data_IF_667814335411
#
_entry.id   IF_667814335411
#
_cell.length_a   1.000
_cell.length_b   1.000
_cell.length_c   1.000
_cell.angle_alpha   90.00
_cell.angle_beta   90.00
_cell.angle_gamma   90.00
#
_symmetry.space_group_name_H-M   'P 1'
#
loop_
_entity.id
_entity.type
_entity.pdbx_description
1 polymer ?
#
# COMPACT_ATOMS: atom_id res chain seq x y z
N UNK A 1 -25.49 6.91 -47.14
CA UNK A 1 -26.26 5.60 -46.71
C UNK A 1 -25.80 5.27 -45.28
N UNK A 2 -25.40 5.90 -43.99
CA UNK A 2 -26.45 5.81 -42.98
C UNK A 2 -26.08 3.97 -42.32
N UNK A 3 -25.69 4.04 -41.15
CA UNK A 3 -25.56 4.17 -39.76
C UNK A 3 -24.70 3.77 -38.92
N UNK A 4 -24.48 4.18 -37.70
CA UNK A 4 -24.78 5.08 -36.54
C UNK A 4 -23.39 5.49 -35.97
N UNK A 5 -23.48 6.69 -35.75
CA UNK A 5 -22.24 7.09 -34.41
C UNK A 5 -23.12 7.49 -33.36
N UNK A 6 -23.56 6.22 -32.14
CA UNK A 6 -24.52 6.49 -31.33
C UNK A 6 -23.13 7.00 -29.96
N UNK A 7 -23.11 8.22 -29.68
CA UNK A 7 -22.33 8.76 -28.61
C UNK A 7 -23.50 8.79 -27.63
N UNK A 8 -23.29 8.30 -26.48
CA UNK A 8 -23.91 8.38 -25.15
C UNK A 8 -23.00 9.39 -24.74
N UNK A 9 -23.53 10.45 -24.61
CA UNK A 9 -23.42 11.57 -23.44
C UNK A 9 -23.63 11.50 -22.50
N UNK A 10 -22.88 11.53 -21.72
CA UNK A 10 -23.13 11.45 -19.67
C UNK A 10 -24.10 12.01 -19.36
N UNK A 11 -25.34 11.42 -18.61
CA UNK A 11 -26.26 12.13 -17.49
C UNK A 11 -25.45 12.03 -16.25
N UNK A 12 -25.33 13.57 -15.66
CA UNK A 12 -24.43 13.47 -14.90
C UNK A 12 -24.95 13.23 -13.31
N UNK A 13 -25.85 12.45 -13.32
CA UNK A 13 -26.16 11.98 -11.61
C UNK A 13 -26.82 10.65 -11.67
N UNK A 14 -26.53 9.66 -12.33
CA UNK A 14 -26.79 8.31 -12.10
C UNK A 14 -25.30 7.68 -11.45
N UNK A 15 -25.61 7.14 -10.08
CA UNK A 15 -24.41 6.49 -9.53
C UNK A 15 -23.73 5.41 -10.42
N UNK A 16 -22.80 5.44 -10.65
CA UNK A 16 -22.09 4.78 -11.06
C UNK A 16 -21.71 3.48 -10.54
N UNK A 17 -22.48 2.21 -10.93
CA UNK A 17 -22.61 0.69 -10.23
C UNK A 17 -21.44 -0.15 -10.49
N UNK A 18 -20.98 -0.47 -9.84
CA UNK A 18 -19.57 -1.24 -9.89
C UNK A 18 -19.72 -2.22 -10.53
N UNK A 19 -20.85 -2.50 -11.63
CA UNK A 19 -21.23 -3.81 -12.36
C UNK A 19 -20.82 -2.93 -14.05
N UNK A 20 -21.29 -1.76 -13.91
CA UNK A 20 -20.76 -1.01 -15.24
C UNK A 20 -19.17 -0.94 -15.06
N UNK A 21 -18.62 -0.54 -13.90
CA UNK A 21 -16.93 -0.35 -14.06
C UNK A 21 -16.22 -2.01 -14.52
N UNK A 22 -16.66 -2.77 -14.05
CA UNK A 22 -16.79 -4.19 -14.17
C UNK A 22 -16.72 -4.92 -16.17
N UNK A 23 -18.02 -4.10 -16.40
CA UNK A 23 -17.98 -3.93 -17.69
C UNK A 23 -17.09 -3.17 -18.41
N UNK A 24 -16.82 -1.99 -18.35
CA UNK A 24 -15.42 -1.34 -18.63
C UNK A 24 -14.41 -2.12 -18.76
N UNK A 25 -14.16 -2.63 -18.00
CA UNK A 25 -12.96 -3.88 -17.59
C UNK A 25 -12.37 -4.67 -18.46
N UNK A 26 -13.75 -5.51 -18.79
CA UNK A 26 -14.10 -6.64 -19.76
C UNK A 26 -13.55 -6.26 -21.05
N UNK A 27 -13.98 -5.18 -21.29
CA UNK A 27 -14.30 -4.54 -22.61
C UNK A 27 -13.00 -4.06 -23.35
N UNK A 28 -12.14 -3.79 -21.95
CA UNK A 28 -11.23 -2.90 -22.48
C UNK A 28 -11.10 -1.10 -22.57
N UNK A 29 -12.15 -1.05 -22.38
CA UNK A 29 -12.62 0.94 -22.15
C UNK A 29 -11.51 1.81 -21.25
N UNK A 30 -9.77 1.52 -21.68
CA UNK A 30 -8.67 2.61 -20.75
C UNK A 30 -9.24 3.73 -20.30
N UNK A 31 -10.11 4.11 -20.86
CA UNK A 31 -10.72 6.06 -20.27
C UNK A 31 -11.63 5.91 -19.15
N UNK A 32 -12.33 4.62 -19.37
CA UNK A 32 -13.54 5.28 -18.57
C UNK A 32 -13.17 4.66 -17.27
N UNK A 33 -12.50 3.77 -17.16
CA UNK A 33 -11.59 3.13 -16.10
C UNK A 33 -10.68 3.78 -15.40
N UNK A 34 -9.77 4.76 -16.29
CA UNK A 34 -9.09 6.43 -15.49
C UNK A 34 -10.15 6.75 -14.84
N UNK A 35 -11.16 7.43 -15.91
CA UNK A 35 -12.14 8.59 -15.33
C UNK A 35 -12.24 7.98 -13.94
N UNK A 36 -13.37 7.11 -13.81
CA UNK A 36 -13.44 6.35 -12.29
C UNK A 36 -11.72 6.41 -11.17
N UNK A 37 -11.03 5.98 -11.54
CA UNK A 37 -10.04 5.50 -10.81
C UNK A 37 -9.31 7.04 -10.37
N UNK A 38 -9.74 8.40 -10.67
CA UNK A 38 -9.50 9.73 -11.00
C UNK A 38 -9.96 10.17 -9.45
N UNK A 39 -11.40 9.67 -8.67
CA UNK A 39 -11.89 9.50 -7.91
C UNK A 39 -11.15 8.78 -6.74
N UNK A 40 -10.38 9.58 -5.81
CA UNK A 40 -9.77 9.10 -4.69
C UNK A 40 -10.69 8.02 -3.81
N UNK A 41 -11.62 7.87 -3.30
CA UNK A 41 -13.10 7.34 -2.61
C UNK A 41 -13.36 6.21 -3.30
N UNK A 42 -12.95 6.00 -4.87
CA UNK A 42 -13.18 4.69 -5.24
C UNK A 42 -12.26 3.50 -4.86
N UNK A 43 -12.80 2.69 -4.40
CA UNK A 43 -11.84 1.42 -3.76
C UNK A 43 -11.51 0.51 -5.17
N UNK A 44 -10.35 0.42 -6.12
CA UNK A 44 -9.93 -0.82 -7.04
C UNK A 44 -10.10 -2.04 -6.86
N UNK A 45 -9.81 -2.63 -5.07
CA UNK A 45 -9.71 -3.46 -4.94
C UNK A 45 -10.84 -4.28 -4.93
N UNK A 46 -12.32 -3.68 -4.99
CA UNK A 46 -13.76 -4.47 -4.91
C UNK A 46 -13.38 -5.48 -5.69
N UNK A 47 -14.22 -6.99 -5.33
CA UNK A 47 -14.57 -7.60 -6.10
C UNK A 47 -15.96 -7.75 -6.39
N UNK A 48 -16.48 -8.36 -7.56
CA UNK A 48 -17.63 -8.57 -7.53
C UNK A 48 -18.45 -9.71 -6.71
N UNK A 49 -19.39 -10.46 -7.39
CA UNK A 49 -20.18 -11.03 -6.45
C UNK A 49 -19.04 -12.57 -6.07
N UNK A 50 -18.65 -13.02 -7.33
CA UNK A 50 -17.52 -13.83 -7.63
C UNK A 50 -16.22 -13.69 -7.19
N UNK A 51 -15.88 -12.44 -6.23
CA UNK A 51 -14.59 -12.30 -5.62
C UNK A 51 -13.51 -11.79 -6.91
N UNK A 52 -13.97 -11.43 -8.19
CA UNK A 52 -12.99 -10.63 -8.82
C UNK A 52 -12.98 -9.64 -8.72
N UNK A 53 -11.80 -9.00 -9.10
CA UNK A 53 -11.57 -7.81 -8.83
C UNK A 53 -11.26 -6.92 -10.35
N UNK A 54 -10.97 -5.66 -10.52
CA UNK A 54 -10.82 -4.92 -11.76
C UNK A 54 -9.64 -5.93 -12.70
N UNK A 55 -8.31 -6.08 -11.45
CA UNK A 55 -7.56 -6.69 -11.59
C UNK A 55 -7.31 -8.11 -12.26
N UNK A 56 -8.30 -9.01 -11.42
CA UNK A 56 -8.77 -9.92 -12.16
C UNK A 56 -9.15 -10.23 -13.53
N UNK A 57 -10.24 -9.30 -13.74
CA UNK A 57 -10.92 -8.81 -15.32
C UNK A 57 -9.88 -8.57 -16.11
N UNK A 58 -8.77 -7.10 -15.68
CA UNK A 58 -8.33 -7.10 -16.98
C UNK A 58 -6.85 -8.19 -16.97
N UNK A 59 -6.56 -9.11 -16.23
CA UNK A 59 -5.71 -9.96 -16.19
C UNK A 59 -6.22 -11.18 -17.12
N UNK A 60 -8.08 -11.64 -16.92
CA UNK A 60 -8.40 -12.95 -17.45
C UNK A 60 -8.45 -12.13 -19.13
N UNK A 61 -8.75 -11.33 -19.33
CA UNK A 61 -9.58 -10.40 -20.46
C UNK A 61 -7.65 -10.05 -21.58
N UNK A 62 -6.89 -10.17 -20.44
CA UNK A 62 -5.54 -9.33 -21.53
C UNK A 62 -5.92 -7.85 -21.39
N UNK A 63 -6.21 -6.95 -21.17
CA UNK A 63 -6.26 -5.54 -21.16
C UNK A 63 -4.75 -5.34 -20.16
N UNK A 64 -3.90 -5.56 -21.14
CA UNK A 64 -2.64 -4.83 -20.38
C UNK A 64 -2.56 -3.25 -19.98
N UNK A 65 -2.85 -2.30 -20.55
CA UNK A 65 -3.06 -0.71 -20.25
C UNK A 65 -4.11 -1.36 -18.79
N UNK A 66 -5.06 -1.39 -19.13
CA UNK A 66 -6.23 -1.75 -17.91
C UNK A 66 -5.24 -1.82 -16.30
N UNK A 67 -4.67 -3.58 -16.59
CA UNK A 67 -3.62 -3.87 -15.76
C UNK A 67 -2.64 -3.53 -15.12
N UNK A 68 -1.94 -2.53 -15.86
CA UNK A 68 -0.82 -1.30 -15.91
C UNK A 68 -1.23 -0.54 -15.08
N UNK A 69 -2.49 0.43 -15.56
CA UNK A 69 -2.87 1.33 -14.65
C UNK A 69 -3.57 0.84 -12.92
N UNK A 70 -4.41 -0.30 -13.10
CA UNK A 70 -4.73 -1.01 -11.79
C UNK A 70 -3.83 -0.60 -10.62
N UNK A 71 -2.50 -1.83 -11.25
CA UNK A 71 -1.41 -1.92 -10.71
C UNK A 71 -1.01 -0.19 -10.04
N UNK A 72 -0.86 0.24 -10.85
CA UNK A 72 -0.19 1.62 -10.73
C UNK A 72 -0.85 2.57 -9.33
N UNK A 73 -2.02 2.46 -9.55
CA UNK A 73 -3.46 2.58 -8.19
C UNK A 73 -3.29 1.88 -7.04
N UNK A 74 -2.51 0.60 -7.19
CA UNK A 74 -2.54 0.16 -5.36
C UNK A 74 -2.82 -1.09 -5.53
N UNK A 75 -3.76 -1.81 -6.60
CA UNK A 75 -4.15 -2.91 -6.93
C UNK A 75 -3.61 -3.88 -6.08
N UNK A 76 -4.27 -4.88 -4.95
CA UNK A 76 -3.64 -6.19 -4.35
C UNK A 76 -3.26 -7.23 -5.79
N UNK A 77 -1.85 -7.28 -5.98
CA UNK A 77 -1.59 -8.59 -6.82
C UNK A 77 -1.48 -9.67 -6.19
N UNK A 78 -1.71 -10.10 -4.61
CA UNK A 78 -2.05 -11.30 -4.76
C UNK A 78 -3.22 -11.40 -4.16
N UNK A 79 -4.31 -10.34 -4.10
CA UNK A 79 -5.63 -10.95 -3.82
C UNK A 79 -6.50 -12.03 -4.39
N UNK A 80 -7.08 -12.98 -4.23
CA UNK A 80 -7.77 -14.11 -4.51
C UNK A 80 -9.28 -13.90 -4.53
N UNK A 81 -9.98 -14.63 -5.73
CA UNK A 81 -11.17 -14.60 -6.04
C UNK A 81 -11.66 -16.08 -5.19
N UNK A 82 -13.30 -16.26 -5.23
CA UNK A 82 -13.66 -17.49 -5.01
C UNK A 82 -13.56 -19.08 -4.78
N UNK A 83 -12.80 -19.18 -6.12
CA UNK A 83 -11.87 -20.33 -6.31
C UNK A 83 -10.68 -20.06 -5.42
N UNK A 84 -9.36 -19.21 -4.69
CA UNK A 84 -8.73 -18.79 -4.53
C UNK A 84 -7.84 -17.94 -5.55
N UNK A 85 -8.07 -18.20 -6.48
CA UNK A 85 -7.15 -17.83 -7.81
C UNK A 85 -6.76 -16.67 -7.67
N UNK A 86 -5.43 -16.14 -8.16
CA UNK A 86 -5.10 -14.59 -8.38
C UNK A 86 -4.79 -14.23 -9.05
N UNK A 87 -4.99 -12.86 -9.70
CA UNK A 87 -4.13 -12.18 -11.16
C UNK A 87 -3.63 -12.93 -12.01
N UNK A 88 -2.20 -13.33 -11.46
CA UNK A 88 -1.36 -14.56 -12.00
C UNK A 88 -1.73 -15.56 -12.66
N UNK A 89 -2.61 -16.44 -12.01
CA UNK A 89 -3.20 -17.77 -12.41
C UNK A 89 -4.27 -17.07 -13.48
N UNK A 90 -4.87 -16.17 -13.41
CA UNK A 90 -5.79 -16.08 -14.27
C UNK A 90 -4.91 -15.81 -15.78
N UNK A 91 -4.10 -14.86 -15.38
CA UNK A 91 -2.78 -14.08 -17.00
C UNK A 91 -2.19 -15.22 -17.35
N UNK A 92 -2.13 -16.58 -16.30
CA UNK A 92 -1.46 -17.40 -16.79
C UNK A 92 -2.31 -19.03 -18.17
N UNK A 93 -3.38 -18.38 -17.15
CA UNK A 93 -4.53 -19.71 -17.99
C UNK A 93 -5.38 -18.97 -18.92
N UNK A 94 -5.06 -17.91 -19.36
CA UNK A 94 -5.34 -17.28 -20.68
C UNK A 94 -4.38 -16.62 -21.74
N UNK A 95 -3.19 -17.07 -21.56
CA UNK A 95 -2.16 -16.71 -22.03
C UNK A 95 -1.46 -15.27 -22.19
N UNK A 96 -1.99 -14.66 -21.27
CA UNK A 96 -1.78 -13.02 -21.25
C UNK A 96 -0.56 -12.73 -20.68
N UNK A 97 0.34 -13.08 -21.79
CA UNK A 97 2.46 -12.89 -21.25
C UNK A 97 2.29 -11.46 -20.66
N UNK A 98 2.15 -10.66 -21.16
CA UNK A 98 2.77 -9.46 -20.64
C UNK A 98 2.44 -9.15 -19.08
N UNK A 99 1.03 -9.24 -18.63
CA UNK A 99 0.39 -8.97 -17.56
C UNK A 99 0.89 -10.04 -16.91
N UNK A 100 1.50 -11.19 -17.34
CA UNK A 100 2.46 -12.36 -16.06
C UNK A 100 3.65 -11.15 -16.21
N UNK A 101 4.38 -11.24 -16.60
CA UNK A 101 5.84 -10.49 -16.49
C UNK A 101 5.42 -8.78 -15.86
N UNK A 102 4.31 -8.63 -16.23
CA UNK A 102 4.03 -7.16 -14.71
C UNK A 102 3.77 -7.22 -13.52
N UNK A 103 2.68 -8.43 -13.29
CA UNK A 103 2.32 -9.19 -11.97
C UNK A 103 3.14 -9.64 -11.49
N UNK A 104 4.23 -10.33 -11.96
CA UNK A 104 6.19 -10.48 -11.49
C UNK A 104 6.86 -9.69 -11.16
N UNK A 105 7.29 -8.32 -11.88
CA UNK A 105 8.14 -7.25 -11.67
C UNK A 105 7.21 -6.66 -10.38
N UNK A 106 5.37 -7.06 -10.06
CA UNK A 106 5.06 -6.11 -9.42
C UNK A 106 5.30 -7.34 -7.39
N UNK A 107 6.32 -8.26 -7.62
CA UNK A 107 6.22 -9.31 -6.67
C UNK A 107 4.84 -10.18 -6.57
N UNK A 108 4.33 -10.30 -7.09
CA UNK A 108 3.13 -11.27 -7.32
C UNK A 108 3.78 -12.73 -7.07
N UNK A 109 3.26 -13.42 -5.74
CA UNK A 109 3.41 -14.39 -5.58
C UNK A 109 3.64 -15.95 -6.10
N UNK A 110 4.77 -16.44 -6.78
CA UNK A 110 4.55 -17.55 -8.08
C UNK A 110 4.01 -18.65 -7.60
N UNK A 111 3.96 -18.86 -6.04
CA UNK A 111 3.71 -20.11 -5.78
C UNK A 111 2.38 -20.38 -5.27
N UNK A 112 1.34 -19.21 -4.98
CA UNK A 112 0.39 -19.82 -4.44
C UNK A 112 -0.44 -20.38 -5.22
N UNK A 113 -1.30 -21.42 -4.70
CA UNK A 113 -2.26 -22.29 -4.64
C UNK A 113 -3.68 -21.85 -4.45
N UNK A 114 -4.42 -22.08 -5.39
CA UNK A 114 -5.86 -22.12 -5.56
C UNK A 114 -6.72 -23.07 -4.91
N UNK A 115 -7.91 -23.01 -4.68
CA UNK A 115 -8.67 -24.26 -4.20
C UNK A 115 -8.75 -25.81 -4.66
N UNK A 116 -7.79 -25.89 -5.81
CA UNK A 116 -8.02 -27.28 -6.57
C UNK A 116 -6.03 -27.37 -6.32
N UNK A 117 -5.37 -26.54 -5.30
CA UNK A 117 -3.81 -26.41 -4.92
C UNK A 117 -3.13 -26.54 -6.54
N UNK A 118 -3.85 -25.87 -7.04
CA UNK A 118 -3.03 -25.69 -8.52
C UNK A 118 -2.18 -23.98 -8.55
N UNK A 119 -1.17 -23.87 -9.03
CA UNK A 119 -0.30 -22.56 -9.20
C UNK A 119 0.17 -22.10 -10.39
N UNK A 120 -0.33 -21.13 -10.57
CA UNK A 120 -0.46 -20.90 -12.19
C UNK A 120 0.85 -21.29 -13.08
N UNK A 121 1.56 -21.76 -12.61
CA UNK A 121 2.85 -22.67 -13.65
C UNK A 121 1.81 -23.76 -13.69
N UNK A 122 0.98 -24.57 -13.38
CA UNK A 122 0.40 -25.56 -13.41
C UNK A 122 -1.06 -25.19 -14.50
N UNK A 123 -1.39 -24.08 -14.68
CA UNK A 123 -2.27 -23.53 -16.02
C UNK A 123 -1.60 -23.33 -17.07
N UNK A 124 -0.27 -22.66 -17.31
CA UNK A 124 0.51 -22.28 -18.11
C UNK A 124 0.97 -23.85 -18.53
N UNK A 125 0.95 -24.85 -18.08
CA UNK A 125 1.44 -26.44 -18.27
C UNK A 125 0.62 -26.44 -19.21
N UNK A 126 -0.69 -26.83 -17.97
CA UNK A 126 -1.92 -27.22 -18.78
C UNK A 126 -2.59 -26.38 -20.46
N UNK A 127 -2.48 -25.72 -20.27
CA UNK A 127 -2.81 -25.30 -21.81
C UNK A 127 -1.36 -24.73 -22.35
N UNK A 128 -0.25 -25.25 -22.62
CA UNK A 128 1.02 -25.49 -23.16
C UNK A 128 1.73 -24.01 -23.31
N UNK A 129 1.60 -22.99 -22.49
CA UNK A 129 2.05 -21.57 -22.90
C UNK A 129 3.84 -21.82 -22.38
N UNK A 130 4.66 -22.15 -23.36
CA UNK A 130 6.22 -22.39 -22.97
C UNK A 130 7.05 -21.12 -22.65
N UNK A 131 6.88 -19.75 -22.93
CA UNK A 131 7.19 -18.53 -22.59
C UNK A 131 6.80 -18.39 -20.80
N UNK A 132 5.43 -18.46 -20.78
CA UNK A 132 4.85 -17.97 -19.73
C UNK A 132 5.37 -19.40 -18.49
N UNK A 133 5.48 -20.22 -19.08
CA UNK A 133 5.78 -21.28 -17.97
C UNK A 133 8.04 -21.08 -17.49
N UNK A 134 8.35 -20.53 -19.05
CA UNK A 134 9.58 -20.08 -18.48
C UNK A 134 9.64 -18.54 -17.71
N UNK A 135 9.04 -17.93 -18.20
CA UNK A 135 9.08 -16.32 -17.10
C UNK A 135 8.17 -16.98 -15.59
N UNK A 136 7.88 -17.88 -15.19
CA UNK A 136 7.27 -18.05 -13.91
C UNK A 136 8.17 -18.49 -13.31
N UNK A 137 8.92 -19.88 -13.94
CA UNK A 137 10.42 -20.61 -13.57
C UNK A 137 11.54 -19.67 -13.12
N UNK A 138 11.83 -18.88 -14.06
CA UNK A 138 12.62 -17.84 -14.14
C UNK A 138 12.48 -16.65 -12.10
N UNK A 139 11.28 -17.08 -11.90
CA UNK A 139 10.68 -16.07 -11.10
C UNK A 139 10.30 -16.93 -9.47
N UNK A 140 11.40 -17.96 -9.61
CA UNK A 140 10.62 -18.98 -8.86
C UNK A 140 9.89 -20.07 -8.38
N UNK A 141 8.92 -20.17 -9.38
CA UNK A 141 7.94 -20.96 -9.77
C UNK A 141 8.27 -22.90 -9.71
N UNK A 142 7.73 -23.59 -8.33
CA UNK A 142 8.49 -24.29 -8.30
C UNK A 142 7.71 -25.90 -9.46
N UNK A 143 8.59 -26.53 -9.88
CA UNK A 143 8.03 -27.39 -11.05
C UNK A 143 7.45 -28.80 -9.85
N UNK A 144 8.03 -28.76 -8.96
CA UNK A 144 7.58 -30.26 -7.80
C UNK A 144 6.86 -30.06 -7.19
N UNK A 145 5.78 -29.02 -7.05
CA UNK A 145 4.53 -28.59 -6.12
C UNK A 145 3.42 -29.53 -6.97
N UNK A 146 3.01 -30.47 -5.91
CA UNK A 146 1.56 -31.56 -6.40
C UNK A 146 0.61 -30.19 -5.96
N UNK A 147 -0.48 -30.45 -7.08
CA UNK A 147 -1.74 -30.31 -6.47
C UNK A 147 -2.42 -30.75 -5.46
N UNK A 148 -3.64 -30.89 -5.17
CA UNK A 148 -4.68 -31.49 -4.63
C UNK A 148 -5.06 -33.36 -4.86
N UNK A 149 -4.72 -33.45 -6.42
CA UNK A 149 -4.72 -34.80 -6.69
C UNK A 149 -3.23 -35.28 -7.20
N UNK A 150 -2.20 -34.80 -6.35
CA UNK A 150 -0.61 -35.01 -6.47
C UNK A 150 0.25 -34.95 -7.65
N UNK A 151 -1.06 -33.90 -8.24
CA UNK A 151 -0.12 -33.68 -9.98
C UNK A 151 0.89 -32.79 -9.78
N UNK A 152 2.12 -32.87 -10.27
CA UNK A 152 2.82 -31.34 -10.36
C UNK A 152 2.77 -30.82 -11.71
N UNK A 153 3.29 -29.43 -12.09
CA UNK A 153 2.98 -28.92 -13.62
C UNK A 153 3.19 -29.87 -14.37
N UNK A 154 4.27 -30.48 -14.22
CA UNK A 154 4.36 -31.04 -15.75
C UNK A 154 3.92 -32.30 -15.67
N UNK A 155 2.96 -33.12 -14.89
CA UNK A 155 2.56 -34.24 -14.89
C UNK A 155 0.90 -33.98 -15.68
N UNK A 156 0.80 -32.59 -15.40
CA UNK A 156 -0.84 -32.30 -16.62
C UNK A 156 -0.01 -31.06 -17.55
N UNK A 157 1.25 -31.20 -18.14
CA UNK A 157 1.70 -30.28 -18.72
C UNK A 157 0.92 -30.68 -20.53
N UNK A 158 0.34 -29.83 -21.30
CA UNK A 158 0.43 -30.28 -22.80
C UNK A 158 1.55 -31.33 -22.96
N UNK A 159 1.48 -32.13 -24.28
CA UNK A 159 2.40 -33.32 -24.50
C UNK A 159 3.25 -32.12 -25.38
N UNK A 160 3.00 -31.20 -26.19
CA UNK A 160 4.12 -30.23 -26.90
C UNK A 160 5.15 -29.72 -26.17
N UNK A 161 4.30 -29.28 -25.26
CA UNK A 161 5.16 -28.35 -24.03
C UNK A 161 6.25 -29.18 -22.99
N UNK A 162 5.88 -30.15 -22.80
CA UNK A 162 6.32 -31.29 -21.77
C UNK A 162 7.98 -30.73 -21.87
N UNK A 163 8.43 -31.06 -23.56
CA UNK A 163 9.98 -31.42 -23.06
C UNK A 163 10.44 -30.22 -22.91
N UNK A 164 9.79 -29.08 -23.46
CA UNK A 164 10.73 -28.12 -23.71
C UNK A 164 10.74 -27.35 -22.15
N UNK A 165 9.37 -27.38 -21.12
CA UNK A 165 8.99 -26.57 -19.84
C UNK A 165 10.02 -27.94 -18.81
N UNK A 166 10.12 -29.25 -19.21
CA UNK A 166 11.26 -29.80 -18.39
C UNK A 166 12.88 -29.50 -18.89
N UNK A 167 13.16 -29.10 -19.74
CA UNK A 167 14.84 -28.60 -20.22
C UNK A 167 14.38 -27.28 -19.47
N UNK A 168 13.75 -26.31 -19.60
CA UNK A 168 13.62 -24.86 -18.93
C UNK A 168 13.95 -25.16 -17.51
N UNK A 169 13.18 -25.86 -16.74
CA UNK A 169 13.15 -26.43 -15.08
C UNK A 169 14.84 -26.60 -14.68
N UNK A 170 15.14 -27.47 -15.79
CA UNK A 170 16.24 -27.97 -15.73
C UNK A 170 17.28 -27.61 -15.79
N UNK A 171 17.37 -26.37 -16.52
CA UNK A 171 18.19 -25.27 -16.61
C UNK A 171 18.63 -24.64 -15.66
N UNK A 172 17.40 -24.03 -15.25
CA UNK A 172 16.87 -23.05 -13.57
C UNK A 172 17.29 -23.74 -12.76
N UNK A 173 18.01 -24.97 -12.24
CA UNK A 173 18.20 -25.59 -11.39
C UNK A 173 16.89 -26.68 -10.63
N UNK A 174 16.07 -26.87 -11.44
CA UNK A 174 14.71 -27.67 -10.55
C UNK A 174 15.19 -28.95 -10.53
N UNK A 175 14.82 -29.86 -9.92
CA UNK A 175 14.50 -31.24 -9.80
C UNK A 175 13.34 -32.01 -10.26
N UNK A 176 12.82 -32.39 -11.46
CA UNK A 176 11.69 -32.74 -12.34
C UNK A 176 11.01 -33.59 -11.69
N UNK A 177 12.10 -34.80 -11.09
CA UNK A 177 11.21 -36.08 -10.06
C UNK A 177 11.32 -35.60 -8.69
N UNK A 178 11.30 -34.56 -8.07
CA UNK A 178 10.87 -33.80 -6.77
C UNK A 178 9.64 -33.70 -6.70
N UNK A 179 8.50 -34.32 -5.81
CA UNK A 179 7.16 -34.07 -5.58
C UNK A 179 7.00 -33.62 -4.21
N UNK A 180 6.87 -32.11 -4.34
CA UNK A 180 6.49 -31.39 -3.02
C UNK A 180 4.85 -31.76 -2.79
N UNK A 181 4.78 -32.00 -1.81
CA UNK A 181 2.93 -33.11 -1.68
C UNK A 181 2.15 -31.21 -1.33
N UNK A 182 0.85 -31.18 -1.59
CA UNK A 182 -0.06 -30.30 -1.30
C UNK A 182 -0.22 -29.97 -0.17
N UNK A 183 -0.09 -29.04 0.50
CA UNK A 183 -0.08 -28.77 2.25
C UNK A 183 -0.93 -27.71 1.93
N UNK A 184 -2.47 -27.88 2.70
CA UNK A 184 -3.46 -26.76 2.84
C UNK A 184 -3.31 -25.73 3.54
N UNK A 185 -2.82 -24.39 2.75
CA UNK A 185 -2.40 -23.75 3.90
C UNK A 185 -3.29 -22.26 3.93
N UNK A 186 -4.96 -22.50 3.80
CA UNK A 186 -6.01 -22.18 3.65
C UNK A 186 -6.35 -21.20 5.34
N UNK A 187 -5.52 -22.28 5.86
CA UNK A 187 -5.67 -21.77 7.37
C UNK A 187 -4.42 -20.39 7.83
N UNK A 188 -3.47 -20.06 6.84
CA UNK A 188 -2.56 -19.34 7.15
C UNK A 188 -2.58 -17.88 7.52
N UNK A 189 -4.06 -17.75 7.10
CA UNK A 189 -4.24 -16.64 6.50
C UNK A 189 -3.27 -15.23 5.71
N UNK A 190 -2.93 -16.28 5.14
CA UNK A 190 -2.09 -14.90 3.63
C UNK A 190 -2.85 -15.12 2.62
N UNK A 191 -4.01 -15.48 2.43
CA UNK A 191 -4.91 -15.37 1.36
C UNK A 191 -5.95 -13.97 1.81
N UNK A 192 -5.39 -12.96 1.31
CA UNK A 192 -6.87 -11.93 1.16
C UNK A 192 -7.63 -11.78 0.29
N UNK A 193 -9.18 -12.47 0.40
CA UNK A 193 -9.92 -12.08 -0.79
C UNK A 193 -10.41 -10.73 -0.91
N UNK A 194 -10.63 -10.54 -2.47
CA UNK A 194 -11.21 -9.64 -2.77
C UNK A 194 -12.60 -8.94 -2.03
N UNK A 195 -13.57 -10.02 -1.06
CA UNK A 195 -14.36 -9.97 -0.95
C UNK A 195 -14.42 -8.73 0.96
N UNK A 196 -12.88 -8.72 0.98
CA UNK A 196 -12.44 -8.17 2.10
C UNK A 196 -11.98 -6.71 1.79
N UNK A 197 -12.71 -6.26 0.87
CA UNK A 197 -13.13 -4.84 0.09
C UNK A 197 -14.41 -4.01 0.66
N UNK A 198 -15.62 -4.62 1.53
CA UNK A 198 -16.42 -3.89 1.71
C UNK A 198 -16.01 -2.71 2.57
N UNK A 199 -14.98 -2.48 2.99
CA UNK A 199 -15.03 -1.63 3.86
C UNK A 199 -14.79 0.29 3.29
N UNK A 200 -15.41 0.12 2.11
CA UNK A 200 -15.91 1.64 1.59
C UNK A 200 -17.48 1.68 1.14
N UNK A 201 -18.14 0.99 2.19
CA UNK A 201 -19.57 1.05 1.90
C UNK A 201 -20.10 1.73 2.47
N UNK A 202 -19.47 1.98 3.98
CA UNK A 202 -20.40 2.09 5.08
C UNK A 202 -19.46 3.60 6.08
N UNK A 203 -20.28 4.78 5.88
CA UNK A 203 -20.00 6.07 5.80
C UNK A 203 -19.97 6.53 8.12
N UNK A 204 -20.30 5.47 7.96
CA UNK A 204 -20.87 5.38 9.74
C UNK A 204 -20.87 3.54 10.13
N UNK A 205 -19.85 3.35 11.10
CA UNK A 205 -19.53 1.79 11.75
C UNK A 205 -20.06 2.40 13.23
N UNK A 206 -20.86 1.34 13.85
CA UNK A 206 -21.51 1.24 15.01
C UNK A 206 -20.42 0.79 16.09
N UNK A 207 -19.86 1.50 17.17
CA UNK A 207 -18.80 0.57 18.23
C UNK A 207 -19.15 -0.70 18.25
N UNK A 208 -20.47 -1.08 18.46
CA UNK A 208 -20.99 -2.54 18.85
C UNK A 208 -20.46 -3.43 17.55
N UNK A 209 -20.16 -2.82 16.35
CA UNK A 209 -19.78 -3.97 15.40
C UNK A 209 -18.25 -4.41 15.07
N UNK A 210 -17.65 -3.54 16.24
CA UNK A 210 -16.34 -3.51 16.28
C UNK A 210 -15.73 -4.33 17.31
N UNK A 211 -15.02 -5.50 17.26
CA UNK A 211 -14.76 -6.83 18.43
C UNK A 211 -13.07 -6.25 18.37
N UNK A 212 -13.11 -4.87 19.42
CA UNK A 212 -11.78 -4.95 20.09
C UNK A 212 -11.39 -5.88 20.75
N UNK A 213 -10.21 -5.91 20.81
CA UNK A 213 -9.54 -7.36 21.65
C UNK A 213 -8.46 -6.50 22.51
N UNK A 214 -7.52 -6.14 22.13
CA UNK A 214 -6.40 -5.77 22.76
C UNK A 214 -5.65 -4.23 22.56
N UNK A 215 -5.30 -3.62 23.43
CA UNK A 215 -4.86 -2.47 23.11
C UNK A 215 -3.34 -2.50 22.66
N UNK A 216 -3.37 -1.57 21.72
CA UNK A 216 -2.01 -1.68 21.05
C UNK A 216 -0.84 -0.93 21.77
N UNK A 217 -1.31 0.53 21.68
CA UNK A 217 -0.61 1.76 22.05
C UNK A 217 -1.37 2.73 22.51
N UNK A 218 -0.84 3.57 23.32
CA UNK A 218 -1.76 5.02 24.07
C UNK A 218 -0.65 5.93 23.94
N UNK A 219 -1.40 7.47 23.88
CA UNK A 219 -0.66 8.61 22.97
C UNK A 219 -1.56 9.32 23.18
N UNK A 220 -1.10 10.82 23.82
CA UNK A 220 -1.91 11.98 23.96
C UNK A 220 -2.93 12.12 22.77
N UNK A 221 -3.06 11.60 21.28
CA UNK A 221 -4.19 11.80 21.03
C UNK A 221 -5.26 10.55 20.66
N UNK A 222 -4.96 9.76 21.61
CA UNK A 222 -6.04 9.13 21.82
C UNK A 222 -5.48 7.51 21.57
N UNK A 223 -5.85 6.28 22.22
CA UNK A 223 -5.82 5.14 22.56
C UNK A 223 -5.95 4.31 20.85
N UNK A 224 -5.06 3.06 20.84
CA UNK A 224 -5.07 2.11 19.46
C UNK A 224 -5.07 1.00 19.94
N UNK A 225 -6.00 0.32 19.44
CA UNK A 225 -6.99 -1.09 19.78
C UNK A 225 -6.69 -1.94 18.48
N UNK A 226 -6.41 -3.15 18.66
CA UNK A 226 -6.58 -4.47 17.56
C UNK A 226 -7.65 -4.70 17.90
N UNK A 227 -8.47 -5.27 16.69
CA UNK A 227 -10.01 -6.00 16.50
C UNK A 227 -10.36 -6.56 15.44
N UNK A 228 -11.23 -6.72 15.64
CA UNK A 228 -12.25 -7.25 14.25
C UNK A 228 -12.85 -6.02 13.93
N UNK A 229 -13.30 -6.23 12.21
CA UNK A 229 -14.76 -5.43 11.81
C UNK A 229 -15.02 -6.36 10.88
N UNK A 230 -16.47 -6.45 10.39
CA UNK A 230 -16.63 -7.37 9.07
C UNK A 230 -15.83 -8.91 8.96
N UNK A 231 -15.16 -9.79 10.08
CA UNK A 231 -14.45 -10.28 9.82
C UNK A 231 -12.85 -10.39 9.59
N UNK A 232 -12.62 -8.89 9.35
CA UNK A 232 -11.12 -8.28 9.05
C UNK A 232 -10.60 -8.03 10.30
N UNK A 233 -9.03 -8.62 10.46
CA UNK A 233 -8.57 -7.88 11.27
C UNK A 233 -8.03 -6.29 11.14
N UNK A 234 -8.20 -5.29 11.76
CA UNK A 234 -8.08 -3.70 12.25
C UNK A 234 -7.38 -3.23 13.10
N UNK A 235 -6.92 -2.01 12.54
CA UNK A 235 -6.45 -0.83 13.76
C UNK A 235 -7.36 0.30 14.16
N UNK A 236 -8.49 -0.21 15.38
CA UNK A 236 -9.20 1.39 15.67
C UNK A 236 -8.29 2.03 16.60
N UNK A 237 -8.57 3.68 16.19
CA UNK A 237 -7.70 4.89 17.11
C UNK A 237 -8.93 5.48 17.41
N UNK A 238 -9.07 5.21 19.19
CA UNK A 238 -9.86 5.99 19.71
C UNK A 238 -9.08 7.91 20.15
N UNK A 239 -10.11 8.50 19.60
CA UNK A 239 -9.51 9.97 19.42
C UNK A 239 -9.45 10.21 21.05
N UNK A 240 -8.48 10.85 21.87
CA UNK A 240 -8.78 11.48 22.88
C UNK A 240 -9.13 12.85 22.58
N UNK A 241 -10.32 13.16 22.84
CA UNK A 241 -10.97 14.72 22.71
C UNK A 241 -12.08 14.95 24.28
N UNK A 242 -11.53 15.47 25.10
CA UNK A 242 -11.96 15.80 26.49
C UNK A 242 -13.70 16.22 26.26
N UNK A 243 -14.33 16.66 25.53
CA UNK A 243 -15.78 16.80 24.96
C UNK A 243 -16.21 16.75 23.68
N UNK A 244 -16.77 15.83 23.01
CA UNK A 244 -17.29 15.74 22.02
C UNK A 244 -18.63 16.47 21.72
N UNK A 245 -18.26 17.56 21.24
CA UNK A 245 -19.71 18.75 21.02
C UNK A 245 -20.22 18.23 19.99
N UNK A 246 -21.63 18.69 19.69
CA UNK A 246 -21.93 18.37 18.49
C UNK A 246 -21.54 18.77 17.11
N UNK A 247 -20.71 20.18 17.20
CA UNK A 247 -19.84 20.70 16.36
C UNK A 247 -18.79 20.14 16.34
N UNK A 248 -17.93 19.29 17.26
CA UNK A 248 -16.77 18.63 16.88
C UNK A 248 -17.49 17.15 15.75
N UNK A 249 -18.35 16.67 16.37
CA UNK A 249 -19.16 15.31 16.02
C UNK A 249 -19.23 15.95 14.22
N UNK A 250 -19.88 17.09 13.52
CA UNK A 250 -20.02 17.50 12.57
C UNK A 250 -18.66 17.44 11.94
N UNK A 251 -17.31 18.21 12.10
CA UNK A 251 -16.68 18.56 11.76
C UNK A 251 -15.71 17.32 11.32
N UNK A 252 -16.10 16.27 12.53
CA UNK A 252 -15.20 14.50 12.59
C UNK A 252 -15.54 13.88 11.20
N UNK A 253 -16.94 14.01 10.99
CA UNK A 253 -17.90 13.52 9.76
C UNK A 253 -17.99 14.44 8.60
N UNK A 254 -17.47 15.47 8.23
CA UNK A 254 -17.22 15.95 7.29
C UNK A 254 -15.69 16.08 7.08
N UNK A 255 -14.62 15.53 7.85
CA UNK A 255 -13.45 15.74 7.61
C UNK A 255 -12.66 14.20 6.83
N UNK A 256 -13.70 13.08 7.97
CA UNK A 256 -12.77 11.68 7.48
C UNK A 256 -13.05 11.37 6.00
N UNK A 257 -13.98 11.75 5.20
CA UNK A 257 -14.36 11.27 3.74
C UNK A 257 -12.87 11.44 3.48
N UNK A 258 -12.44 12.36 3.38
CA UNK A 258 -11.02 12.97 2.39
C UNK A 258 -9.74 12.00 2.66
N UNK A 259 -9.66 11.13 3.96
CA UNK A 259 -8.94 10.38 4.21
C UNK A 259 -8.53 8.98 3.86
N UNK A 260 -9.79 9.13 2.99
CA UNK A 260 -10.30 7.49 2.45
C UNK A 260 -9.79 7.38 1.10
N UNK A 261 -7.96 7.08 1.20
CA UNK A 261 -7.35 7.21 -0.36
C UNK A 261 -7.31 6.04 -0.33
N UNK A 262 -7.58 5.46 -1.75
CA UNK A 262 -7.59 4.21 -2.25
C UNK A 262 -6.95 4.05 -3.34
N UNK A 263 -6.98 5.34 -3.73
CA UNK A 263 -6.14 5.03 -5.38
C UNK A 263 -4.44 4.96 -5.24
N UNK A 264 -3.63 4.94 -4.40
CA UNK A 264 -2.27 4.24 -4.33
C UNK A 264 -1.83 3.07 -3.12
N UNK A 265 -0.55 2.72 -3.82
CA UNK A 265 -0.13 1.19 -3.21
C UNK A 265 0.46 1.58 -1.81
N UNK A 266 1.20 3.18 -1.58
CA UNK A 266 2.01 3.62 -0.29
C UNK A 266 0.60 4.50 0.24
N UNK A 267 -0.34 4.22 0.28
CA UNK A 267 -0.99 4.67 1.19
C UNK A 267 -1.78 3.68 2.04
N UNK A 268 -2.37 4.26 3.27
CA UNK A 268 -2.63 3.29 4.35
C UNK A 268 -4.38 4.04 4.36
N UNK A 269 -5.64 3.70 3.30
CA UNK A 269 -6.48 4.66 3.82
C UNK A 269 -7.04 4.42 4.77
N UNK A 270 -8.29 5.41 5.68
CA UNK A 270 -9.36 5.50 6.83
C UNK A 270 -10.24 4.74 5.90
N UNK A 271 -10.72 3.21 6.37
CA UNK A 271 -11.12 2.70 6.07
C UNK A 271 -12.59 3.13 6.41
N UNK A 272 -13.16 3.27 7.75
CA UNK A 272 -14.14 3.62 8.04
C UNK A 272 -14.14 4.96 9.19
N UNK A 273 -15.41 5.24 10.32
CA UNK A 273 -15.06 6.22 11.04
C UNK A 273 -16.23 5.53 12.06
N UNK A 274 -16.41 5.54 13.67
CA UNK A 274 -17.27 5.47 14.51
C UNK A 274 -17.10 6.84 14.85
N UNK A 275 -18.30 7.46 14.95
CA UNK A 275 -19.13 9.06 15.21
C UNK A 275 -19.93 8.55 16.17
N UNK A 276 -19.64 8.22 17.44
CA UNK A 276 -20.68 7.96 18.53
C UNK A 276 -19.92 8.66 19.70
N UNK A 277 -20.65 9.69 20.02
CA UNK A 277 -20.04 10.22 21.54
C UNK A 277 -19.65 9.60 22.79
N UNK A 278 -19.07 9.27 23.39
CA UNK A 278 -17.52 9.76 23.58
C UNK A 278 -16.84 9.40 23.08
N UNK A 279 -17.24 8.40 21.72
CA UNK A 279 -16.34 7.67 21.00
C UNK A 279 -16.50 7.68 19.91
N UNK A 280 -15.23 8.80 19.11
CA UNK A 280 -14.61 9.16 17.66
C UNK A 280 -13.87 7.90 17.48
N UNK A 281 -14.09 7.64 16.96
CA UNK A 281 -12.77 6.49 16.50
C UNK A 281 -12.82 6.36 14.93
N UNK A 282 -11.13 6.40 14.71
CA UNK A 282 -11.11 6.11 13.40
C UNK A 282 -10.45 4.60 12.78
N UNK A 283 -10.75 3.78 11.68
CA UNK A 283 -10.42 2.17 11.08
C UNK A 283 -9.78 2.30 10.23
N UNK A 284 -8.32 1.85 10.31
CA UNK A 284 -7.54 1.62 9.32
C UNK A 284 -7.38 -0.10 9.45
N UNK A 285 -6.58 -0.79 8.04
CA UNK A 285 -5.97 -1.92 8.44
C UNK A 285 -4.90 -2.59 9.14
N UNK A 286 -5.01 -3.12 9.66
CA UNK A 286 -4.06 -3.65 10.54
C UNK A 286 -2.51 -4.03 9.83
N UNK A 287 -1.47 -3.43 10.45
CA UNK A 287 -0.16 -4.01 9.29
C UNK A 287 0.28 -4.95 10.41
N UNK A 288 1.09 -5.59 9.48
CA UNK A 288 1.90 -6.56 10.03
C UNK A 288 3.09 -6.52 11.30
N UNK A 289 4.00 -5.72 11.05
CA UNK A 289 4.98 -4.73 11.34
C UNK A 289 4.32 -3.54 12.37
N UNK A 290 3.26 -2.98 12.43
CA UNK A 290 2.76 -1.63 13.01
C UNK A 290 3.86 -0.50 12.20
N UNK A 291 4.11 0.33 13.01
CA UNK A 291 4.44 1.33 12.36
C UNK A 291 6.12 1.32 12.27
N UNK A 292 6.36 2.59 11.14
CA UNK A 292 8.21 2.07 10.95
C UNK A 292 8.91 2.42 11.94
N UNK A 293 8.48 3.37 13.28
CA UNK A 293 9.27 3.58 14.85
C UNK A 293 9.34 2.13 15.03
N UNK A 294 8.11 1.22 15.30
CA UNK A 294 8.26 -0.07 15.92
C UNK A 294 9.39 -0.85 15.17
N UNK A 295 9.01 -0.82 13.45
CA UNK A 295 10.39 -1.72 13.07
C UNK A 295 11.74 -1.06 13.88
N UNK A 296 11.76 0.50 13.50
CA UNK A 296 13.58 0.39 13.44
C UNK A 296 14.25 0.97 14.96
N UNK A 297 12.68 0.88 15.83
CA UNK A 297 13.40 1.23 17.83
C UNK A 297 12.72 0.11 18.09
N UNK A 298 12.04 -0.38 17.72
CA UNK A 298 11.38 -1.87 18.98
C UNK A 298 11.83 -3.51 18.08
N UNK A 299 12.14 -4.05 19.25
CA UNK A 299 12.60 -5.56 18.89
C UNK A 299 11.73 -6.08 17.80
N UNK A 300 11.75 -6.17 17.22
CA UNK A 300 10.98 -6.36 15.70
C UNK A 300 12.48 -7.75 14.82
N UNK A 301 12.01 -8.55 14.19
CA UNK A 301 12.68 -9.56 13.80
C UNK A 301 13.38 -9.18 12.61
N UNK A 302 12.66 -8.07 12.07
CA UNK A 302 12.87 -7.39 10.59
C UNK A 302 14.27 -6.88 10.87
N UNK A 303 15.15 -7.70 9.73
CA UNK A 303 16.59 -6.81 9.82
C UNK A 303 16.68 -6.18 8.33
N UNK A 304 16.81 -4.87 8.73
CA UNK A 304 16.77 -4.00 7.10
C UNK A 304 17.89 -3.62 7.03
N UNK A 305 18.41 -3.74 5.50
CA UNK A 305 19.91 -3.58 5.30
C UNK A 305 19.83 -2.09 4.74
N UNK A 306 20.57 -1.47 3.77
CA UNK A 306 20.92 -0.89 3.30
C UNK A 306 19.40 -0.97 2.12
N UNK A 307 19.47 -2.18 1.37
CA UNK A 307 18.75 -2.10 0.22
C UNK A 307 17.55 -1.83 0.90
N UNK A 308 16.74 -2.24 1.57
CA UNK A 308 15.49 -2.46 2.01
C UNK A 308 15.25 -0.77 3.00
N UNK A 309 16.58 -0.68 3.07
CA UNK A 309 15.83 1.48 3.83
C UNK A 309 15.76 2.24 2.72
N UNK A 310 16.54 1.75 1.15
CA UNK A 310 16.13 2.55 0.46
C UNK A 310 15.34 2.07 -0.02
N UNK A 311 14.39 1.29 -0.22
CA UNK A 311 13.18 0.81 -0.38
C UNK A 311 12.21 1.13 0.19
N UNK A 312 12.11 1.32 1.51
CA UNK A 312 11.21 2.05 2.36
C UNK A 312 10.71 3.66 1.76
N UNK A 313 12.02 4.21 1.94
CA UNK A 313 12.61 5.85 1.47
C UNK A 313 11.96 5.44 -0.04
N UNK A 314 11.71 4.87 -0.92
CA UNK A 314 10.78 5.11 -2.27
C UNK A 314 9.68 5.11 -2.00
N UNK A 315 9.00 4.10 -1.54
CA UNK A 315 7.58 3.68 -0.77
C UNK A 315 7.14 5.25 -0.22
N UNK A 316 7.88 5.70 0.93
CA UNK A 316 7.48 6.99 1.10
C UNK A 316 7.58 8.53 0.48
N UNK A 317 8.49 8.33 -0.23
CA UNK A 317 8.73 9.42 -1.50
C UNK A 317 7.57 9.68 -2.18
N UNK A 318 7.14 8.14 -3.05
CA UNK A 318 6.34 7.65 -3.67
C UNK A 318 4.62 8.16 -2.95
N UNK A 319 4.10 7.99 -1.93
CA UNK A 319 3.12 7.83 -1.28
C UNK A 319 3.20 9.46 -1.02
N UNK A 320 4.18 10.24 -0.10
CA UNK A 320 3.99 11.62 -0.20
C UNK A 320 3.89 12.22 -1.95
N UNK A 321 4.61 11.99 -2.69
CA UNK A 321 4.49 12.70 -3.82
C UNK A 321 3.16 12.54 -4.63
N UNK A 322 2.75 11.22 -4.06
CA UNK A 322 0.67 11.37 -4.52
C UNK A 322 -0.10 12.25 -3.74
N UNK A 323 0.30 12.27 -2.29
CA UNK A 323 -0.18 13.18 -1.82
C UNK A 323 -0.38 15.08 -1.63
N UNK A 324 0.83 15.24 -2.10
CA UNK A 324 1.36 16.44 -2.91
C UNK A 324 0.87 16.58 -4.43
N UNK A 325 0.33 15.97 -4.92
CA UNK A 325 -0.39 16.26 -6.34
C UNK A 325 -2.37 15.90 -5.92
N UNK A 326 -2.32 16.01 -4.46
CA UNK A 326 -3.68 16.20 -4.37
C UNK A 326 -4.15 17.96 -4.32
N UNK A 327 -5.80 17.81 -4.97
CA UNK A 327 -6.04 19.28 -4.91
C UNK A 327 -7.50 19.14 -4.20
N UNK A 328 -7.86 19.05 -2.96
CA UNK A 328 -6.86 19.75 -2.22
C UNK A 328 -6.08 19.39 -1.33
N UNK A 329 -4.96 19.94 -1.00
CA UNK A 329 -4.10 19.57 -0.54
C UNK A 329 -4.52 18.71 1.24
N UNK A 330 -4.12 17.79 2.09
CA UNK A 330 -4.16 17.00 2.91
C UNK A 330 -3.23 18.05 3.76
N UNK A 331 -4.21 18.74 4.86
CA UNK A 331 -3.72 19.08 5.83
C UNK A 331 -3.39 18.79 7.11
N UNK A 332 -2.74 18.93 8.11
CA UNK A 332 -2.99 18.71 9.42
C UNK A 332 -1.81 17.25 9.38
N UNK A 333 -1.11 16.33 8.75
CA UNK A 333 -0.36 15.41 7.80
C UNK A 333 1.12 15.74 8.71
N UNK A 334 1.73 15.26 9.62
CA UNK A 334 3.07 15.39 10.27
C UNK A 334 4.13 14.09 10.10
N UNK A 335 4.44 14.17 8.35
CA UNK A 335 5.53 13.16 8.85
C UNK A 335 6.07 12.90 9.84
N UNK A 336 6.52 11.60 10.16
CA UNK A 336 7.31 10.88 11.26
C UNK A 336 7.54 9.29 11.08
N UNK A 337 8.11 8.21 11.38
CA UNK A 337 7.90 7.10 11.29
C UNK A 337 7.31 6.89 11.91
N UNK A 338 6.43 6.92 13.31
CA UNK A 338 4.90 7.06 13.74
C UNK A 338 4.05 7.44 13.09
N UNK A 339 3.93 7.77 11.52
CA UNK A 339 3.10 7.91 10.83
C UNK A 339 3.07 7.18 9.27
N UNK A 340 4.60 6.50 8.95
CA UNK A 340 4.19 4.94 8.59
C UNK A 340 4.41 3.96 8.54
N UNK A 341 3.48 3.12 8.11
CA UNK A 341 3.09 1.58 8.27
C UNK A 341 3.81 0.93 7.31
N UNK A 342 3.85 -0.79 7.75
CA UNK A 342 4.53 -1.39 7.10
C UNK A 342 3.76 -2.81 6.84
N UNK A 343 3.41 -3.44 5.92
CA UNK A 343 2.82 -4.82 5.90
C UNK A 343 3.35 -5.64 5.33
N UNK A 344 2.84 -7.00 5.37
CA UNK A 344 3.86 -8.39 5.80
C UNK A 344 4.58 -8.19 4.58
N UNK A 345 4.86 -7.56 3.29
CA UNK A 345 5.70 -7.68 2.45
C UNK A 345 6.82 -6.58 2.39
N UNK A 346 6.78 -6.01 3.67
CA UNK A 346 8.11 -4.91 4.10
C UNK A 346 7.94 -3.70 3.07
N UNK A 347 6.51 -3.34 2.59
CA UNK A 347 6.38 -2.56 1.87
C UNK A 347 5.76 -1.20 2.93
N UNK A 348 6.44 0.37 3.10
CA UNK A 348 5.95 1.48 3.55
C UNK A 348 4.77 1.83 3.18
N UNK A 349 3.94 2.36 4.26
CA UNK A 349 2.53 2.98 3.85
C UNK A 349 2.61 4.21 4.50
N UNK A 350 1.71 4.94 4.34
CA UNK A 350 1.48 6.26 4.70
C UNK A 350 0.24 6.60 5.02
N UNK A 351 -0.12 6.32 6.34
CA UNK A 351 -1.13 6.30 7.39
C UNK A 351 -2.30 7.47 7.19
N UNK A 352 -3.35 7.63 6.59
CA UNK A 352 -4.03 8.68 6.78
C UNK A 352 -4.57 8.66 8.05
N UNK A 353 -5.01 7.47 8.62
CA UNK A 353 -5.53 7.48 10.03
C UNK A 353 -4.90 8.48 11.25
N UNK A 354 -3.89 9.01 11.26
CA UNK A 354 -2.63 9.45 11.59
C UNK A 354 -2.76 11.18 11.52
N UNK A 355 -3.42 11.45 10.36
CA UNK A 355 -3.97 12.54 9.75
C UNK A 355 -4.34 13.68 11.28
N UNK A 356 -4.45 14.60 11.51
CA UNK A 356 -5.26 15.42 12.79
C UNK A 356 -6.20 15.91 12.25
N UNK A 357 -7.62 15.88 12.87
CA UNK A 357 -8.68 16.38 12.32
C UNK A 357 -8.27 18.04 13.04
N UNK A 358 -9.35 19.18 12.52
CA UNK A 358 -9.12 20.01 12.71
C UNK A 358 -9.50 20.89 14.43
N UNK A 359 -10.30 19.86 15.03
CA UNK A 359 -10.66 20.12 16.86
C UNK A 359 -9.17 19.41 17.44
N UNK A 360 -8.47 18.17 17.15
CA UNK A 360 -6.80 17.68 17.69
C UNK A 360 -5.95 18.89 18.01
N UNK A 361 -5.31 18.71 18.99
CA UNK A 361 -4.37 19.37 19.30
C UNK A 361 -4.02 20.20 18.90
N UNK A 362 -4.67 21.47 19.28
CA UNK A 362 -5.14 22.85 18.34
C UNK A 362 -3.85 23.34 18.79
N UNK A 363 -2.69 23.29 18.67
CA UNK A 363 -1.41 24.76 19.45
C UNK A 363 -0.68 23.66 20.46
N UNK A 364 -0.92 22.01 19.98
CA UNK A 364 0.24 21.66 20.55
C UNK A 364 0.98 20.87 19.94
N UNK A 365 2.10 20.32 19.82
CA UNK A 365 2.77 19.15 18.92
C UNK A 365 4.12 18.37 19.94
N UNK A 366 3.22 17.40 19.91
CA UNK A 366 4.29 16.08 20.66
C UNK A 366 5.68 15.54 19.89
N UNK A 367 5.95 15.79 18.33
CA UNK A 367 6.90 14.86 17.94
C UNK A 367 7.55 16.40 16.70
N UNK A 368 7.81 16.89 17.64
CA UNK A 368 8.57 18.19 16.80
C UNK A 368 10.23 17.77 16.12
N UNK A 369 10.64 16.72 16.55
CA UNK A 369 11.91 16.40 16.08
C UNK A 369 12.18 15.96 14.87
N UNK A 370 11.06 15.49 13.96
CA UNK A 370 11.15 15.67 12.68
C UNK A 370 10.31 16.84 12.15
N UNK A 371 10.02 18.00 12.69
CA UNK A 371 10.01 19.18 12.04
C UNK A 371 11.01 20.16 11.33
N UNK A 372 10.63 20.53 10.45
CA UNK A 372 11.54 21.76 9.62
C UNK A 372 11.25 23.09 10.91
N UNK A 373 12.43 23.97 10.80
CA UNK A 373 12.57 24.90 11.92
C UNK A 373 11.48 25.83 11.45
N UNK A 374 11.16 25.94 10.17
CA UNK A 374 10.05 26.78 9.99
C UNK A 374 8.46 26.36 10.14
N UNK A 375 8.50 25.11 10.23
CA UNK A 375 7.00 24.39 10.51
C UNK A 375 6.38 24.77 12.46
N UNK A 376 8.13 24.88 13.03
CA UNK A 376 7.87 25.39 14.41
C UNK A 376 7.63 26.84 14.55
N UNK A 377 7.88 27.60 13.56
CA UNK A 377 7.78 28.71 13.61
C UNK A 377 6.61 29.95 12.91
N UNK A 378 6.11 29.14 11.93
CA UNK A 378 5.12 29.86 11.14
C UNK A 378 3.73 29.27 11.35
N UNK A 379 2.49 30.23 10.81
CA UNK A 379 1.62 29.25 11.30
C UNK A 379 1.42 28.46 9.72
N UNK A 380 0.24 27.50 9.44
CA UNK A 380 0.16 26.75 8.63
C UNK A 380 -0.48 27.39 6.91
N UNK A 381 -0.58 28.48 7.20
CA UNK A 381 -1.26 29.76 6.09
C UNK A 381 -0.20 30.09 5.43
N UNK A 382 0.76 30.66 6.35
CA UNK A 382 2.24 30.57 5.57
C UNK A 382 3.21 30.01 5.73
N UNK A 383 3.07 28.47 5.69
CA UNK A 383 3.71 27.97 5.50
C UNK A 383 4.02 27.03 4.16
N UNK A 384 5.48 27.00 3.28
CA UNK A 384 5.13 25.89 2.21
C UNK A 384 5.44 24.56 2.79
N UNK A 385 4.13 23.55 2.79
CA UNK A 385 3.77 22.67 3.53
C UNK A 385 4.90 21.66 3.02
N UNK A 386 5.09 22.02 1.40
CA UNK A 386 5.80 20.61 0.56
C UNK A 386 6.89 20.83 1.14
N UNK A 387 7.67 21.77 1.13
CA UNK A 387 9.07 21.35 1.74
C UNK A 387 9.18 21.44 3.17
N UNK A 388 7.98 21.54 4.14
CA UNK A 388 7.98 21.37 5.42
C UNK A 388 8.58 19.60 5.55
N UNK A 389 7.55 19.20 4.40
CA UNK A 389 7.47 17.33 4.39
C UNK A 389 8.77 17.10 3.85
N UNK A 390 9.25 17.65 2.94
CA UNK A 390 10.34 16.74 2.35
C UNK A 390 11.74 17.29 3.89
N UNK A 391 11.43 17.95 4.20
CA UNK A 391 12.35 18.11 5.88
C UNK A 391 12.61 16.64 6.52
N UNK A 392 10.79 16.47 6.70
CA UNK A 392 10.35 15.31 7.77
C UNK A 392 11.06 14.16 7.24
N UNK A 393 10.89 13.89 5.35
CA UNK A 393 11.78 12.96 4.50
C UNK A 393 12.89 13.05 4.99
N UNK A 394 13.81 14.17 4.86
CA UNK A 394 14.83 13.73 5.43
C UNK A 394 15.81 13.49 6.76
N UNK A 395 14.74 13.72 8.01
CA UNK A 395 14.60 13.26 8.82
C UNK A 395 14.59 11.86 8.59
N UNK A 396 13.83 10.95 8.17
CA UNK A 396 13.33 9.96 8.33
C UNK A 396 14.56 9.29 7.48
N UNK A 397 15.09 10.07 6.42
CA UNK A 397 16.42 9.75 5.79
C UNK A 397 17.24 8.91 6.70
N UNK A 398 17.80 10.29 7.86
CA UNK A 398 18.62 9.79 9.02
C UNK A 398 18.30 8.74 9.85
N UNK A 399 17.04 8.82 9.97
CA UNK A 399 16.48 7.61 10.78
C UNK A 399 16.96 6.35 9.98
N UNK A 400 16.17 6.22 9.38
CA UNK A 400 16.65 4.99 8.34
C UNK A 400 18.11 4.61 8.27
N UNK A 401 18.59 5.52 8.71
CA UNK A 401 20.65 4.96 7.91
C UNK A 401 21.16 4.98 9.62
N UNK A 402 20.54 4.97 10.46
CA UNK A 402 21.35 5.56 12.24
C UNK A 402 20.73 4.46 12.65
N UNK A 403 19.70 4.24 12.51
CA UNK A 403 18.50 3.84 13.68
C UNK A 403 18.70 4.02 14.95
N UNK A 404 18.88 5.64 15.37
CA UNK A 404 18.26 5.95 16.34
C UNK A 404 17.25 7.06 15.94
N UNK A 405 16.67 7.68 17.55
CA UNK A 405 15.56 8.45 17.43
C UNK A 405 16.15 9.69 17.29
N UNK A 406 15.46 10.63 16.76
CA UNK A 406 16.55 12.18 16.86
C UNK A 406 15.85 12.71 18.33
N UNK A 407 16.65 13.27 18.57
CA UNK A 407 17.28 13.73 19.79
C UNK A 407 16.88 13.64 21.28
N UNK A 408 16.66 11.88 21.13
CA UNK A 408 16.11 10.83 22.01
C UNK A 408 16.04 11.36 23.77
N UNK A 409 17.49 12.08 23.87
CA UNK A 409 17.73 12.30 25.10
C UNK A 409 16.55 13.64 25.60
N UNK A 410 15.97 14.06 24.63
CA UNK A 410 15.45 15.91 25.01
C UNK A 410 13.77 15.78 25.41
N UNK A 411 13.28 16.71 26.12
CA UNK A 411 11.81 16.35 25.69
C UNK A 411 11.30 17.29 24.66
N UNK A 412 9.96 16.76 24.24
CA UNK A 412 8.94 17.55 23.00
C UNK A 412 9.05 19.02 22.81
N UNK A 413 9.29 19.14 24.26
CA UNK A 413 9.36 21.22 24.41
C UNK A 413 10.64 21.62 24.41
N UNK A 414 11.72 20.89 24.68
CA UNK A 414 13.02 20.93 24.50
C UNK A 414 13.44 21.15 22.63
N UNK A 415 13.08 19.79 22.90
CA UNK A 415 13.02 19.63 21.10
C UNK A 415 12.77 21.08 20.40
N UNK A 416 11.67 21.24 20.18
CA UNK A 416 10.82 21.80 19.62
C UNK A 416 11.64 23.38 19.62
N UNK A 417 11.70 23.95 21.01
CA UNK A 417 12.94 25.47 20.94
C UNK A 417 14.15 25.31 20.26
N UNK A 418 14.77 24.43 20.42
CA UNK A 418 16.06 23.92 20.36
C UNK A 418 16.20 23.89 18.83
N UNK A 419 15.26 23.25 18.07
CA UNK A 419 15.15 23.35 16.56
C UNK A 419 14.93 24.60 16.30
N UNK A 420 13.87 25.72 16.35
CA UNK A 420 13.32 26.83 15.86
C UNK A 420 14.01 27.96 16.22
N UNK A 421 15.31 27.90 17.58
CA UNK A 421 15.31 28.76 17.72
C UNK A 421 17.50 28.57 18.31
N UNK A 422 17.68 27.58 18.37
CA UNK A 422 19.03 27.63 18.48
C UNK A 422 19.80 26.85 17.44
N UNK A 423 19.40 25.88 16.45
CA UNK A 423 19.86 25.94 15.21
C UNK A 423 19.98 24.09 15.79
N UNK A 424 19.50 23.60 16.42
CA UNK A 424 19.64 22.16 16.98
C UNK A 424 19.66 21.27 15.27
N UNK A 425 20.23 20.77 14.97
CA UNK A 425 19.98 19.52 14.06
C UNK A 425 21.18 17.95 14.24
N UNK A 426 20.01 17.33 12.67
CA UNK A 426 20.20 16.08 13.37
C UNK A 426 22.00 15.67 13.00
N UNK A 427 22.76 15.40 13.71
CA UNK A 427 24.40 15.03 12.84
C UNK A 427 24.49 14.17 11.47
N UNK A 428 25.51 14.44 10.83
CA UNK A 428 25.81 14.18 10.21
C UNK A 428 25.86 12.10 10.25
N UNK A 429 25.40 11.44 9.85
CA UNK A 429 25.75 9.55 10.54
C UNK A 429 26.57 9.70 9.67
N UNK A 430 28.08 9.27 10.73
CA UNK A 430 29.35 8.28 10.23
C UNK A 430 29.42 7.38 9.07
N UNK A 431 29.93 7.15 8.15
CA UNK A 431 29.82 5.93 7.35
C UNK A 431 28.73 5.74 6.41
N UNK A 432 27.66 6.71 6.11
CA UNK A 432 26.89 6.79 5.61
C UNK A 432 27.32 6.96 3.74
N UNK A 433 26.57 6.38 3.15
CA UNK A 433 27.03 6.01 0.86
C UNK A 433 26.94 7.49 0.97
N UNK A 434 28.14 8.16 -0.13
CA UNK A 434 27.86 9.34 -0.56
C UNK A 434 26.61 10.07 -1.27
N UNK A 435 25.65 8.82 -1.80
CA UNK A 435 25.00 9.58 -2.67
C UNK A 435 23.32 9.44 -1.80
N UNK A 436 23.61 8.82 -0.57
CA UNK A 436 22.61 8.88 0.48
C UNK A 436 22.53 10.62 1.48
N UNK A 437 24.05 10.47 1.21
CA UNK A 437 24.78 12.07 2.50
C UNK A 437 24.37 13.44 1.61
N UNK A 438 24.47 12.78 -0.09
CA UNK A 438 24.43 14.32 -0.64
C UNK A 438 22.77 14.24 -0.98
N UNK A 439 21.53 13.29 -0.47
CA UNK A 439 20.56 13.47 -0.84
C UNK A 439 20.06 13.61 0.57
N UNK A 440 20.30 13.43 1.33
CA UNK A 440 19.76 13.69 3.55
C UNK A 440 20.56 15.15 2.90
N UNK A 441 21.59 15.98 2.29
CA UNK A 441 21.93 17.44 2.84
C UNK A 441 21.05 18.18 1.82
N UNK A 442 20.25 17.35 0.68
CA UNK A 442 19.68 18.77 -0.01
C UNK A 442 17.88 18.48 0.62
N UNK A 443 17.50 17.24 1.24
CA UNK A 443 16.09 17.18 1.63
C UNK A 443 16.64 18.32 3.07
N UNK A 444 17.53 18.44 3.81
CA UNK A 444 17.66 19.22 5.01
C UNK A 444 18.51 20.16 5.29
N UNK A 445 18.11 20.94 3.72
CA UNK A 445 18.48 22.37 3.22
C UNK A 445 17.68 23.16 4.06
N UNK A 446 18.79 24.51 5.17
CA UNK A 446 17.79 25.41 5.87
C UNK A 446 16.74 26.00 5.07
N UNK A 447 17.01 26.51 3.87
CA UNK A 447 16.48 27.30 2.91
C UNK A 447 15.40 26.31 2.27
N UNK A 448 13.98 26.58 2.40
CA UNK A 448 12.88 25.61 2.28
C UNK A 448 12.85 25.72 0.80
N UNK A 449 13.20 27.18 0.18
CA UNK A 449 13.06 27.19 -1.36
C UNK A 449 14.00 25.93 -2.38
N UNK A 450 15.09 26.12 -1.57
CA UNK A 450 16.42 24.74 -2.26
C UNK A 450 15.97 23.57 -1.80
N UNK A 451 15.04 22.90 -0.83
CA UNK A 451 14.56 21.88 -0.84
C UNK A 451 13.89 21.35 -2.35
N UNK A 452 13.95 20.17 -2.86
CA UNK A 452 13.36 19.54 -4.10
C UNK A 452 11.63 18.72 -3.43
N UNK A 453 11.18 18.81 -4.52
CA UNK A 453 9.91 18.15 -4.55
C UNK A 453 10.33 16.23 -4.47
N UNK A 454 8.97 15.63 -4.19
CA UNK A 454 9.32 14.10 -3.85
C UNK A 454 9.40 13.62 -5.56
N UNK A 455 8.43 14.18 -6.58
CA UNK A 455 8.97 14.10 -8.05
C UNK A 455 10.66 13.77 -8.24
N UNK A 456 11.24 14.73 -7.72
CA UNK A 456 12.59 15.45 -8.09
C UNK A 456 13.66 13.97 -7.72
N UNK A 457 13.14 13.48 -6.59
CA UNK A 457 13.79 13.02 -5.66
C UNK A 457 14.03 11.33 -5.68
N UNK A 458 12.73 10.67 -6.43
CA UNK A 458 12.12 9.48 -6.64
C UNK A 458 13.10 9.01 -8.05
N UNK A 459 13.17 9.42 -8.76
CA UNK A 459 14.33 8.37 -9.85
C UNK A 459 16.07 8.44 -9.35
N UNK A 460 15.83 8.95 -8.10
CA UNK A 460 17.34 9.15 -7.30
C UNK A 460 17.49 8.44 -6.85
N UNK A 461 16.54 7.91 -6.14
CA UNK A 461 15.93 6.59 -4.84
C UNK A 461 15.90 5.29 -6.20
N UNK A 462 15.76 5.66 -6.99
CA UNK A 462 14.83 4.04 -7.77
C UNK A 462 16.40 3.91 -8.31
N UNK A 463 17.33 4.82 -8.64
CA UNK A 463 18.93 4.18 -9.06
C UNK A 463 19.42 4.17 -8.08
N UNK A 464 19.26 4.27 -7.33
CA UNK A 464 20.05 4.13 -5.69
C UNK A 464 19.55 2.62 -5.21
N UNK A 465 18.26 2.10 -5.53
CA UNK A 465 17.57 1.00 -5.26
C UNK A 465 18.45 -0.29 -6.14
N UNK A 466 18.64 0.26 -7.54
CA UNK A 466 19.09 -0.44 -8.62
C UNK A 466 21.48 -0.81 -8.30
N UNK A 467 21.29 0.04 -7.61
CA UNK A 467 23.04 -0.26 -7.31
C UNK A 467 23.18 -0.84 -5.81
#
# INVERSE_FOLDING_TARGET
>A
MSLSSNYHSHKPNVPIIMEDVFGWVREGNTFQVRVWLDDTEHDLNIGDDHAFSLLHWASKEGHVAIAELLLSRGARVNATNMGDDTSLHLAAAHGNREIVVKLLNRKADVNVTNEHGMTPLHYACFWGYVQICEDLIRSGALIGTCNKKGQTPLDICQPQARNAVAEIAREHGQNINERTPFKDQTWKGTKTRTRDATLSRYTGVDMASLSLSMKIAESHSGELWRGKWQGNDIVARILAVPEVTPRISRDFQAEFPSLRIFAHSNICPVLACCNQPPNLIVISQLMSFGSLYNVLHEQTAVVIDQAQAIKFALDIARGMSFLHSLDPLILRYYLSSKHVVVDEDLSAKISMADTKFSFQEVGRLYSPAWMSPEALKYSPSDLNIRAADMWSFGVLLWELNTREVPFSDLSPMEIGIKIALEGLRVPFPPGISRNMGRLMNICLNEDPGRRPNFDQIIPILEKMAQS
#
